data_IF_444183048177
#
_entry.id   IF_444183048177
#
_cell.length_a   1.000
_cell.length_b   1.000
_cell.length_c   1.000
_cell.angle_alpha   90.00
_cell.angle_beta   90.00
_cell.angle_gamma   90.00
#
_symmetry.space_group_name_H-M   'P 1'
#
loop_
_entity.id
_entity.type
_entity.pdbx_description
1 polymer ?
#
# COMPACT_ATOMS: atom_id res chain seq x y z
N UNK A 1 -34.75 28.71 2.00
CA UNK A 1 -33.64 28.21 2.64
C UNK A 1 -32.11 28.98 2.91
N UNK A 2 -31.94 29.60 1.62
CA UNK A 2 -30.32 30.36 1.68
C UNK A 2 -30.93 31.32 3.09
N UNK A 3 -31.44 31.87 2.62
CA UNK A 3 -31.23 33.06 3.76
C UNK A 3 -31.50 32.90 5.08
N UNK A 4 -31.89 31.56 5.27
CA UNK A 4 -32.10 30.84 6.82
C UNK A 4 -30.64 30.86 7.18
N UNK A 5 -29.79 30.00 6.39
CA UNK A 5 -28.44 29.49 6.40
C UNK A 5 -27.63 31.00 6.72
N UNK A 6 -27.64 31.78 6.09
CA UNK A 6 -26.74 32.73 6.11
C UNK A 6 -26.92 33.48 7.77
N UNK A 7 -28.28 33.95 7.99
CA UNK A 7 -28.66 34.40 9.25
C UNK A 7 -28.22 33.13 10.32
N UNK A 8 -28.29 32.04 10.42
CA UNK A 8 -27.39 30.47 11.33
C UNK A 8 -26.26 31.33 11.10
N UNK A 9 -25.60 31.44 10.10
CA UNK A 9 -23.75 32.09 9.93
C UNK A 9 -23.54 32.59 11.12
N UNK A 10 -24.52 34.14 10.22
CA UNK A 10 -24.00 34.99 11.01
C UNK A 10 -24.42 35.14 12.66
N UNK A 11 -24.89 33.83 13.25
CA UNK A 11 -25.30 34.46 14.31
C UNK A 11 -24.20 33.02 15.35
N UNK A 12 -23.95 32.43 14.44
CA UNK A 12 -22.36 31.43 14.67
C UNK A 12 -20.89 31.79 15.13
N UNK A 13 -21.16 33.45 14.37
CA UNK A 13 -19.87 34.18 14.50
C UNK A 13 -19.94 35.04 15.39
N UNK A 14 -21.37 35.01 16.12
CA UNK A 14 -21.50 36.01 17.39
C UNK A 14 -20.93 35.00 18.76
N UNK A 15 -20.90 33.97 19.08
CA UNK A 15 -20.81 33.56 20.13
C UNK A 15 -19.11 33.85 20.31
N UNK A 16 -19.14 34.55 21.92
CA UNK A 16 -17.61 33.74 22.07
C UNK A 16 -16.70 33.22 22.44
N UNK A 17 -15.93 32.53 21.32
CA UNK A 17 -14.71 31.91 21.96
C UNK A 17 -14.08 31.77 22.92
N UNK A 18 -15.03 31.03 23.77
CA UNK A 18 -14.00 30.87 25.40
C UNK A 18 -12.91 30.46 25.23
N UNK A 19 -11.82 30.78 24.11
CA UNK A 19 -10.54 29.79 23.96
C UNK A 19 -9.60 29.94 25.53
N UNK A 20 -10.25 29.13 26.88
CA UNK A 20 -8.99 29.67 27.52
C UNK A 20 -8.02 29.97 26.81
N UNK A 21 -6.63 30.98 27.29
CA UNK A 21 -5.60 31.24 26.70
C UNK A 21 -4.51 30.35 27.84
N UNK A 22 -4.41 28.62 27.27
CA UNK A 22 -3.65 27.71 28.27
C UNK A 22 -2.37 28.68 27.67
N UNK A 23 -1.54 29.37 28.49
CA UNK A 23 0.24 29.20 28.57
C UNK A 23 0.70 28.46 27.31
N UNK A 24 1.52 28.38 27.02
CA UNK A 24 2.11 27.90 25.81
C UNK A 24 3.46 27.27 26.26
N UNK A 25 3.64 27.64 28.05
CA UNK A 25 4.55 27.34 28.68
C UNK A 25 3.95 25.45 29.03
N UNK A 26 2.64 25.95 29.73
CA UNK A 26 2.24 24.47 29.87
C UNK A 26 1.61 23.86 28.80
N UNK A 27 1.11 24.08 27.94
CA UNK A 27 1.42 23.45 26.23
C UNK A 27 2.32 22.26 26.45
N UNK A 28 3.53 22.88 26.33
CA UNK A 28 4.96 22.40 26.02
C UNK A 28 4.84 21.42 27.17
N UNK A 29 4.66 21.77 28.83
CA UNK A 29 4.80 20.56 29.91
C UNK A 29 3.52 19.82 29.55
N UNK A 30 2.64 19.92 29.38
CA UNK A 30 1.70 18.77 28.74
C UNK A 30 1.89 17.93 28.10
N UNK A 31 2.30 18.25 26.69
CA UNK A 31 2.42 17.72 25.94
C UNK A 31 4.19 16.74 25.99
N UNK A 32 4.96 17.45 26.77
CA UNK A 32 6.29 16.91 27.57
C UNK A 32 5.73 15.35 28.25
N UNK A 33 4.42 15.52 29.28
CA UNK A 33 4.43 14.35 30.49
C UNK A 33 3.71 14.03 29.76
N UNK A 34 3.47 13.83 28.44
CA UNK A 34 2.54 12.43 27.90
C UNK A 34 4.01 12.28 26.69
N UNK A 35 4.38 10.76 27.59
CA UNK A 35 5.11 9.70 26.74
C UNK A 35 4.89 9.58 25.52
N UNK A 36 5.76 10.37 24.95
CA UNK A 36 5.98 10.07 23.45
C UNK A 36 6.01 8.89 22.84
N UNK A 37 5.36 8.68 22.27
CA UNK A 37 5.37 7.10 21.51
C UNK A 37 6.18 7.00 20.46
N UNK A 38 6.78 8.45 19.99
CA UNK A 38 7.85 8.67 18.74
C UNK A 38 9.54 8.05 19.33
N UNK A 39 9.39 8.34 20.97
CA UNK A 39 11.08 8.20 21.93
C UNK A 39 10.72 6.44 21.91
N UNK A 40 9.72 5.84 22.17
CA UNK A 40 9.89 4.45 22.07
C UNK A 40 10.35 3.38 20.82
N UNK A 41 10.63 2.18 21.65
CA UNK A 41 11.18 1.13 20.20
C UNK A 41 9.81 0.18 20.50
N UNK A 42 9.63 -0.28 18.67
CA UNK A 42 8.22 -1.07 19.21
C UNK A 42 8.54 -1.97 17.71
N UNK A 43 7.70 -3.26 17.96
CA UNK A 43 7.21 -4.10 17.06
C UNK A 43 5.83 -4.20 16.78
N UNK A 44 5.53 -4.35 15.28
CA UNK A 44 4.07 -4.17 14.64
C UNK A 44 3.85 -5.19 13.62
N UNK A 45 2.44 -6.10 13.57
CA UNK A 45 2.28 -6.94 12.71
C UNK A 45 1.06 -6.18 11.88
N UNK A 46 0.94 -6.56 10.32
CA UNK A 46 0.25 -5.91 9.22
C UNK A 46 -0.53 -6.84 8.43
N UNK A 47 -1.61 -6.61 8.30
CA UNK A 47 -2.39 -7.78 7.57
C UNK A 47 -3.06 -6.99 5.96
N UNK A 48 -2.54 -6.45 4.98
CA UNK A 48 -3.48 -6.84 3.55
C UNK A 48 -3.46 -7.21 2.89
N UNK A 49 -4.61 -7.07 1.70
CA UNK A 49 -4.15 -7.18 0.65
C UNK A 49 -3.83 -6.46 -0.45
N UNK A 50 -2.55 -6.91 -1.08
CA UNK A 50 -1.84 -8.57 -1.09
C UNK A 50 -1.45 -9.05 -0.29
N UNK A 51 -0.54 -7.63 1.23
CA UNK A 51 0.63 -7.79 1.52
C UNK A 51 0.34 -8.44 3.35
N UNK A 52 1.55 -8.81 3.63
CA UNK A 52 1.38 -8.92 5.40
C UNK A 52 3.04 -8.05 5.47
N UNK A 53 3.28 -7.14 6.75
CA UNK A 53 4.16 -6.56 7.00
C UNK A 53 4.53 -7.06 8.30
N UNK A 54 5.93 -6.69 8.61
CA UNK A 54 6.33 -6.78 10.25
C UNK A 54 6.90 -5.42 10.18
N UNK A 55 6.90 -4.64 11.00
CA UNK A 55 7.22 -3.43 11.41
C UNK A 55 8.24 -2.99 12.91
N UNK A 56 8.98 -2.84 12.90
CA UNK A 56 10.35 -2.59 13.83
C UNK A 56 10.37 -0.91 13.64
N UNK A 57 9.89 -0.51 14.60
CA UNK A 57 9.65 1.36 14.90
C UNK A 57 11.10 1.30 16.63
N UNK A 58 11.52 1.99 15.59
CA UNK A 58 12.68 2.82 16.77
C UNK A 58 11.99 4.67 16.52
N UNK A 59 12.52 5.50 17.49
CA UNK A 59 12.51 6.71 17.97
C UNK A 59 12.51 7.37 16.12
N UNK A 60 11.37 7.69 15.46
CA UNK A 60 11.06 8.78 14.65
C UNK A 60 10.97 8.12 13.69
N UNK A 61 11.42 6.67 13.25
CA UNK A 61 11.59 6.23 11.85
C UNK A 61 10.99 4.85 12.24
N UNK A 62 10.10 3.97 11.27
CA UNK A 62 9.36 3.17 10.45
C UNK A 62 10.36 2.24 10.43
N UNK A 63 11.03 0.66 10.20
CA UNK A 63 11.95 -0.04 9.26
C UNK A 63 9.93 -0.99 8.91
N UNK A 64 9.71 -1.52 7.77
CA UNK A 64 8.63 -2.22 7.51
C UNK A 64 8.94 -3.20 6.45
N UNK A 65 9.54 -4.40 6.89
CA UNK A 65 9.40 -5.25 6.23
C UNK A 65 7.97 -6.00 5.28
N UNK A 66 7.51 -5.83 4.00
CA UNK A 66 6.54 -6.31 3.50
C UNK A 66 6.66 -7.41 2.46
N UNK A 67 5.79 -8.79 2.87
CA UNK A 67 5.79 -9.97 1.74
C UNK A 67 4.30 -9.98 1.41
N UNK A 68 4.04 -10.82 0.35
CA UNK A 68 2.66 -11.02 -0.32
C UNK A 68 2.53 -11.32 -1.51
N UNK A 69 1.18 -11.86 -1.91
CA UNK A 69 0.86 -12.13 -3.24
C UNK A 69 -0.26 -11.60 -3.82
N UNK A 70 -0.36 -10.99 -4.48
CA UNK A 70 -1.94 -10.60 -5.35
C UNK A 70 -3.34 -11.88 -5.79
N UNK A 71 -3.70 -11.58 -4.90
CA UNK A 71 -4.93 -12.81 -5.04
C UNK A 71 -6.42 -11.92 -5.72
N UNK A 72 -6.17 -10.73 -6.20
CA UNK A 72 -7.12 -10.14 -7.31
C UNK A 72 -6.56 -9.54 -8.18
N UNK A 73 -7.87 -9.10 -9.10
CA UNK A 73 -7.50 -8.94 -10.65
C UNK A 73 -6.85 -9.52 -11.41
N UNK A 74 -7.37 -10.81 -12.34
CA UNK A 74 -6.54 -11.00 -13.64
C UNK A 74 -6.81 -10.46 -14.49
N UNK A 75 -6.35 -9.54 -14.77
CA UNK A 75 -5.67 -9.23 -16.28
C UNK A 75 -5.43 -10.49 -16.72
N UNK A 76 -5.99 -10.83 -18.17
CA UNK A 76 -6.32 -12.11 -18.56
C UNK A 76 -4.72 -13.10 -19.21
N UNK A 77 -3.77 -12.48 -18.27
CA UNK A 77 -2.26 -12.80 -18.49
C UNK A 77 -1.24 -13.14 -17.45
N UNK A 78 -1.92 -12.73 -16.27
CA UNK A 78 -1.14 -12.96 -14.44
C UNK A 78 -1.66 -14.10 -13.85
N UNK A 79 -0.43 -14.61 -13.63
CA UNK A 79 -0.36 -15.75 -12.60
C UNK A 79 0.03 -15.34 -11.15
N UNK A 80 -0.39 -15.29 -9.67
CA UNK A 80 -0.30 -15.05 -8.67
C UNK A 80 1.47 -14.79 -8.41
N UNK A 81 1.44 -13.27 -7.75
CA UNK A 81 2.53 -12.58 -8.22
C UNK A 81 3.22 -12.37 -6.31
N UNK A 82 4.47 -12.81 -6.39
CA UNK A 82 5.35 -12.90 -4.95
C UNK A 82 5.91 -10.88 -5.29
N UNK A 83 5.14 -10.45 -4.19
CA UNK A 83 5.89 -8.98 -3.57
C UNK A 83 6.69 -9.35 -2.32
N UNK A 84 7.65 -8.74 -2.61
CA UNK A 84 8.27 -8.12 -1.18
C UNK A 84 8.87 -6.95 -1.50
N UNK A 85 9.17 -5.99 0.26
CA UNK A 85 9.69 -4.93 0.24
C UNK A 85 10.48 -4.13 1.32
N UNK A 86 11.01 -3.26 1.29
CA UNK A 86 11.51 -2.86 2.73
C UNK A 86 10.58 -1.33 2.39
N UNK A 87 10.39 -0.71 3.67
CA UNK A 87 10.30 0.95 3.54
C UNK A 87 10.21 1.50 5.04
N UNK A 88 11.17 2.64 4.51
CA UNK A 88 11.33 3.01 5.82
C UNK A 88 10.19 4.85 5.75
N UNK A 89 9.73 4.54 6.78
CA UNK A 89 8.89 5.52 7.14
C UNK A 89 8.86 6.44 8.64
N UNK A 90 9.33 7.79 8.37
CA UNK A 90 9.38 9.01 9.39
C UNK A 90 7.82 9.38 9.96
N UNK A 91 8.03 9.74 11.01
CA UNK A 91 6.40 9.32 11.99
C UNK A 91 6.60 10.79 12.51
N UNK A 92 5.35 11.82 12.53
CA UNK A 92 5.18 13.25 12.85
C UNK A 92 3.65 13.12 13.59
N UNK A 93 3.81 13.62 15.00
CA UNK A 93 2.67 13.20 15.98
C UNK A 93 1.67 14.82 15.58
N UNK A 94 0.26 14.36 15.11
CA UNK A 94 -0.11 15.48 13.87
C UNK A 94 -1.16 16.17 15.27
N UNK A 95 -1.99 15.18 15.72
CA UNK A 95 -2.83 15.27 17.06
C UNK A 95 -2.79 14.23 17.76
N UNK A 96 -2.99 14.53 19.06
CA UNK A 96 -3.38 13.98 20.30
C UNK A 96 -3.49 12.18 19.92
N UNK A 97 -2.52 11.31 20.39
CA UNK A 97 -2.37 10.23 19.82
C UNK A 97 -2.42 9.72 18.43
N UNK A 98 -2.33 10.50 17.36
CA UNK A 98 -2.47 10.26 16.14
C UNK A 98 -1.42 10.58 15.37
N UNK A 99 -0.71 9.67 14.62
CA UNK A 99 0.76 9.93 14.09
C UNK A 99 0.55 9.91 13.04
N UNK A 100 0.97 10.27 11.76
CA UNK A 100 1.43 10.29 10.46
C UNK A 100 2.26 10.22 10.07
N UNK A 101 2.47 9.02 9.06
CA UNK A 101 4.17 8.83 8.61
C UNK A 101 3.84 8.54 7.03
N UNK A 102 5.07 8.98 6.79
CA UNK A 102 5.22 9.16 5.00
C UNK A 102 6.54 8.70 4.75
N UNK A 103 6.68 8.39 4.00
CA UNK A 103 8.11 7.30 3.58
C UNK A 103 8.66 7.00 2.67
N UNK A 104 9.56 6.32 2.14
CA UNK A 104 10.14 5.69 0.73
C UNK A 104 10.74 4.19 1.19
N UNK A 105 10.40 3.50 -0.16
CA UNK A 105 10.41 2.14 -0.26
C UNK A 105 11.24 1.61 -1.24
N UNK A 106 11.87 0.02 -1.50
CA UNK A 106 12.06 -0.57 -2.80
C UNK A 106 11.27 -1.92 -2.50
N UNK A 107 10.86 -2.37 -3.45
CA UNK A 107 10.50 -3.38 -3.61
C UNK A 107 10.88 -4.59 -4.82
N UNK A 108 10.89 -5.92 -4.95
CA UNK A 108 11.28 -6.92 -5.48
C UNK A 108 10.13 -7.71 -5.84
N UNK A 109 9.68 -7.98 -7.21
CA UNK A 109 8.24 -8.85 -7.69
C UNK A 109 8.61 -9.80 -8.40
N UNK A 110 7.35 -10.79 -8.41
CA UNK A 110 8.01 -11.58 -9.18
C UNK A 110 6.51 -12.21 -9.91
N UNK A 111 6.39 -11.94 -10.85
CA UNK A 111 5.33 -12.71 -12.05
C UNK A 111 5.80 -13.55 -12.81
N UNK A 112 4.64 -14.24 -13.59
CA UNK A 112 5.12 -15.12 -14.55
C UNK A 112 3.48 -14.77 -15.51
N UNK A 113 3.84 -14.63 -16.87
CA UNK A 113 3.50 -14.53 -18.03
C UNK A 113 2.92 -15.85 -18.36
N UNK A 114 1.15 -15.44 -18.84
CA UNK A 114 0.35 -16.40 -19.41
C UNK A 114 0.13 -16.26 -20.96
N UNK A 115 1.14 -16.76 -21.60
CA UNK A 115 0.81 -16.32 -23.36
C UNK A 115 -0.58 -17.46 -23.74
N UNK A 116 -1.55 -17.93 -23.10
CA UNK A 116 -2.43 -18.25 -23.79
C UNK A 116 -3.61 -17.56 -24.26
N UNK A 117 -3.54 -16.53 -24.65
CA UNK A 117 -4.61 -15.33 -25.21
C UNK A 117 -3.76 -14.57 -25.65
N UNK A 118 -2.86 -15.34 -26.65
CA UNK A 118 -3.27 -14.81 -28.25
C UNK A 118 -4.37 -14.80 -28.92
N UNK A 119 -5.16 -13.64 -28.92
CA UNK A 119 -6.26 -13.50 -29.52
C UNK A 119 -6.65 -14.66 -30.81
N UNK A 120 -8.01 -15.42 -30.89
CA UNK A 120 -7.67 -16.72 -32.15
C UNK A 120 -7.48 -15.89 -33.67
N UNK A 121 -6.37 -15.71 -34.09
CA UNK A 121 -6.16 -15.13 -35.60
C UNK A 121 -7.57 -15.74 -36.40
N UNK A 122 -8.45 -15.12 -36.82
CA UNK A 122 -9.50 -15.35 -37.50
C UNK A 122 -8.66 -16.28 -38.47
N UNK A 123 -9.00 -17.21 -38.49
CA UNK A 123 -8.69 -18.43 -39.59
C UNK A 123 -9.86 -17.58 -41.13
N UNK A 124 -9.28 -16.86 -41.68
CA UNK A 124 -9.89 -16.40 -43.21
C UNK A 124 -10.60 -17.85 -43.43
N UNK A 125 -11.93 -17.60 -43.89
CA UNK A 125 -12.96 -18.49 -44.11
C UNK A 125 -12.75 -19.27 -45.48
N UNK A 126 -12.47 -20.62 -45.02
CA UNK A 126 -12.12 -21.11 -46.54
C UNK A 126 -13.10 -22.72 -46.38
N UNK A 127 -13.87 -22.75 -47.50
CA UNK A 127 -15.04 -23.94 -47.41
C UNK A 127 -13.78 -25.15 -47.74
N UNK A 128 -14.91 -25.98 -47.08
CA UNK A 128 -15.24 -27.50 -47.60
C UNK A 128 -14.25 -28.77 -47.47
N UNK A 129 -14.68 -29.87 -46.77
CA UNK A 129 -14.34 -31.22 -47.12
C UNK A 129 -12.98 -32.11 -46.34
N UNK A 130 -13.80 -32.81 -45.46
CA UNK A 130 -13.09 -34.24 -45.12
C UNK A 130 -11.62 -34.31 -43.89
N UNK A 131 -12.22 -35.30 -43.17
CA UNK A 131 -11.31 -36.02 -42.29
C UNK A 131 -10.40 -35.26 -42.13
N UNK A 132 -9.94 -35.47 -40.79
CA UNK A 132 -9.11 -35.93 -39.94
C UNK A 132 -8.95 -35.74 -38.51
N UNK A 133 -9.15 -36.39 -37.54
CA UNK A 133 -8.95 -36.56 -35.87
C UNK A 133 -7.74 -36.17 -35.41
N UNK A 134 -6.94 -34.92 -35.58
CA UNK A 134 -5.65 -34.12 -35.60
C UNK A 134 -5.69 -34.28 -33.84
N UNK A 135 -5.04 -34.82 -32.79
CA UNK A 135 -4.65 -35.17 -31.68
C UNK A 135 -4.53 -33.76 -31.06
N UNK A 136 -5.21 -33.08 -30.00
CA UNK A 136 -5.14 -31.48 -29.69
C UNK A 136 -3.51 -31.98 -28.97
N UNK A 137 -2.01 -31.99 -29.58
CA UNK A 137 -1.16 -32.12 -28.97
C UNK A 137 -1.20 -30.55 -27.74
N UNK A 138 -1.34 -31.02 -26.80
CA UNK A 138 -1.24 -29.77 -25.33
C UNK A 138 0.39 -28.97 -25.51
N UNK A 139 -0.29 -28.10 -26.25
CA UNK A 139 0.82 -26.78 -26.32
C UNK A 139 1.21 -26.06 -25.46
N UNK A 140 2.89 -26.87 -24.67
CA UNK A 140 3.37 -26.68 -24.02
C UNK A 140 3.59 -24.86 -23.23
N UNK A 141 2.76 -24.75 -22.53
CA UNK A 141 2.50 -23.33 -21.88
C UNK A 141 4.13 -22.92 -21.67
N UNK A 142 4.65 -22.00 -22.53
CA UNK A 142 6.51 -22.10 -22.23
C UNK A 142 6.13 -20.55 -21.04
N UNK A 143 5.91 -21.09 -20.10
CA UNK A 143 6.10 -19.78 -18.86
C UNK A 143 7.55 -18.91 -18.80
N UNK A 144 6.94 -17.48 -18.99
CA UNK A 144 7.87 -16.60 -18.84
C UNK A 144 8.26 -16.37 -17.32
N UNK A 145 9.23 -16.14 -16.29
CA UNK A 145 9.14 -15.49 -15.57
C UNK A 145 9.72 -14.13 -15.70
N UNK A 146 9.26 -13.21 -14.26
CA UNK A 146 9.34 -11.73 -14.60
C UNK A 146 9.96 -11.13 -13.44
N UNK A 147 10.41 -10.12 -13.46
CA UNK A 147 11.10 -9.74 -11.87
C UNK A 147 10.84 -8.20 -12.26
N UNK A 148 10.14 -7.58 -11.43
CA UNK A 148 10.62 -6.11 -11.32
C UNK A 148 10.41 -5.48 -10.18
N UNK A 149 11.73 -3.97 -10.61
CA UNK A 149 11.96 -3.78 -8.96
C UNK A 149 11.20 -2.38 -9.43
N UNK A 150 10.25 -2.06 -7.89
CA UNK A 150 9.48 -0.96 -7.93
C UNK A 150 10.22 0.02 -6.85
N UNK A 151 9.92 1.33 -7.06
CA UNK A 151 9.75 2.27 -5.96
C UNK A 151 8.48 2.36 -5.09
N UNK A 152 8.54 2.69 -3.96
CA UNK A 152 7.66 2.35 -2.73
C UNK A 152 7.50 3.73 -1.83
N UNK A 153 6.07 4.41 -2.29
CA UNK A 153 5.82 5.49 -1.86
C UNK A 153 4.82 5.28 -0.41
N UNK A 154 5.31 4.59 0.11
CA UNK A 154 4.15 4.69 1.81
C UNK A 154 3.69 5.60 2.41
N UNK A 155 2.57 5.78 2.74
CA UNK A 155 1.65 7.08 3.68
C UNK A 155 1.16 6.22 4.61
N UNK A 156 0.84 6.51 6.25
CA UNK A 156 0.51 5.91 6.87
C UNK A 156 -0.18 7.07 8.25
N UNK A 157 -1.28 6.42 8.66
CA UNK A 157 -2.05 7.06 9.53
C UNK A 157 -2.43 5.88 11.06
N UNK A 158 -1.72 5.97 12.29
CA UNK A 158 -1.38 5.69 13.42
C UNK A 158 -2.52 6.00 14.34
N UNK A 159 -3.18 5.32 15.35
CA UNK A 159 -4.26 5.51 16.43
C UNK A 159 -3.72 5.21 17.25
N UNK A 160 -3.35 5.40 18.53
CA UNK A 160 -2.73 5.31 19.52
C UNK A 160 -3.88 5.21 20.38
N UNK A 161 -4.78 3.56 20.81
CA UNK A 161 -5.18 3.31 21.44
C UNK A 161 -5.13 2.74 22.89
N UNK A 162 -3.91 2.39 22.90
CA UNK A 162 -3.59 2.38 24.79
C UNK A 162 -2.43 3.18 24.20
N UNK A 163 -1.60 3.09 25.93
CA UNK A 163 -0.21 3.97 26.28
C UNK A 163 0.74 3.16 25.17
N UNK A 164 0.61 1.70 25.44
CA UNK A 164 1.55 1.13 24.25
C UNK A 164 1.11 0.40 22.88
N UNK A 165 -0.44 0.19 22.66
CA UNK A 165 -0.92 0.26 21.66
C UNK A 165 -1.74 0.65 20.73
N UNK A 166 -1.15 0.58 19.56
CA UNK A 166 -1.29 1.34 18.16
C UNK A 166 -2.50 0.56 17.08
N UNK A 167 -2.75 1.07 16.74
CA UNK A 167 -3.50 0.91 15.19
C UNK A 167 -3.21 1.48 14.09
N UNK A 168 -3.13 0.79 13.09
CA UNK A 168 -3.01 1.63 11.72
C UNK A 168 -3.28 1.28 10.38
N UNK A 169 -3.77 1.99 9.34
CA UNK A 169 -3.58 1.74 8.38
C UNK A 169 -2.49 2.53 7.37
N UNK A 170 -1.90 1.81 6.45
CA UNK A 170 -0.85 1.94 5.44
C UNK A 170 -1.66 2.04 4.14
N UNK A 171 -1.14 2.98 3.40
CA UNK A 171 -1.43 3.26 1.77
C UNK A 171 -0.03 2.99 1.05
N UNK A 172 0.36 2.36 0.21
CA UNK A 172 1.28 2.46 -0.42
C UNK A 172 0.91 2.57 -2.46
N UNK A 173 1.93 3.93 -2.58
CA UNK A 173 1.96 3.17 -4.07
C UNK A 173 3.51 2.96 -4.18
N UNK A 174 3.14 2.24 -5.69
CA UNK A 174 4.53 1.61 -6.21
C UNK A 174 4.56 2.45 -7.63
N UNK A 175 5.52 2.25 -8.13
CA UNK A 175 6.13 2.61 -9.22
C UNK A 175 7.38 2.42 -10.27
N UNK A 176 7.81 1.34 -10.98
CA UNK A 176 8.66 0.47 -11.41
C UNK A 176 8.88 -0.30 -12.37
N UNK A 177 9.81 -0.62 -12.37
CA UNK A 177 10.71 -1.53 -14.30
C UNK A 177 10.33 -2.70 -14.30
N UNK A 178 9.49 -3.46 -15.03
CA UNK A 178 9.68 -5.42 -15.35
C UNK A 178 10.48 -5.64 -16.26
N UNK A 179 11.13 -6.54 -16.13
CA UNK A 179 11.75 -7.14 -17.05
C UNK A 179 11.57 -8.39 -16.80
N UNK A 180 11.82 -9.52 -18.39
CA UNK A 180 11.55 -10.67 -18.35
C UNK A 180 13.13 -11.26 -18.04
N UNK A 181 12.97 -12.67 -17.43
CA UNK A 181 14.54 -13.26 -17.10
C UNK A 181 14.95 -13.79 -18.07
N UNK A 182 13.76 -14.59 -18.81
CA UNK A 182 14.39 -15.51 -19.97
C UNK A 182 15.22 -14.26 -21.07
N UNK A 183 14.66 -12.90 -21.67
CA UNK A 183 15.59 -12.29 -22.43
C UNK A 183 16.05 -11.31 -22.39
N UNK A 184 16.11 -11.07 -20.97
CA UNK A 184 17.10 -9.39 -20.37
C UNK A 184 16.19 -8.59 -20.64
N UNK A 185 15.19 -8.54 -21.31
CA UNK A 185 14.41 -7.31 -22.32
C UNK A 185 13.80 -6.42 -20.95
N UNK A 186 13.65 -5.22 -20.98
CA UNK A 186 12.85 -4.31 -20.16
C UNK A 186 11.35 -4.49 -21.08
N UNK A 187 10.58 -4.93 -20.11
CA UNK A 187 9.07 -4.76 -20.96
C UNK A 187 8.04 -3.60 -21.00
N UNK A 188 8.78 -3.06 -19.49
CA UNK A 188 7.62 -1.99 -19.37
C UNK A 188 7.52 -1.11 -17.57
N UNK A 189 6.93 -0.97 -17.35
CA UNK A 189 6.51 0.34 -16.13
C UNK A 189 5.35 -0.38 -15.53
N UNK A 190 5.05 -0.73 -14.59
CA UNK A 190 4.22 -1.41 -13.61
C UNK A 190 3.84 0.01 -12.48
N UNK A 191 2.49 0.18 -12.51
CA UNK A 191 1.94 1.15 -11.29
C UNK A 191 1.59 0.44 -10.42
N UNK A 192 1.15 0.41 -8.85
CA UNK A 192 0.35 -0.58 -8.16
C UNK A 192 0.25 0.30 -6.98
N UNK A 193 -1.10 -0.20 -6.27
CA UNK A 193 -1.73 0.56 -5.08
C UNK A 193 -2.03 -0.76 -4.36
N UNK A 194 -1.27 -0.80 -3.13
CA UNK A 194 -1.82 -1.41 -1.84
C UNK A 194 -2.19 -0.72 -0.19
N UNK A 195 -3.34 -1.51 0.37
CA UNK A 195 -3.69 -0.90 1.56
C UNK A 195 -3.15 -2.31 2.52
N UNK A 196 -2.35 -1.88 3.68
CA UNK A 196 -2.39 -2.29 4.66
C UNK A 196 -3.09 -2.18 6.32
N UNK A 197 -3.77 -2.92 6.73
CA UNK A 197 -4.23 -2.38 8.06
C UNK A 197 -2.91 -3.22 9.22
N UNK A 198 -2.70 -2.71 10.60
CA UNK A 198 -1.53 -2.75 11.49
C UNK A 198 -1.73 -3.10 12.88
N UNK A 199 -1.27 -3.49 13.91
CA UNK A 199 -1.20 -3.32 15.08
C UNK A 199 0.07 -3.49 14.88
N UNK A 200 0.74 -2.20 16.44
CA UNK A 200 1.79 -2.07 16.67
C UNK A 200 2.10 -1.92 18.61
N UNK A 201 3.02 -2.37 18.50
CA UNK A 201 3.03 -2.25 20.21
C UNK A 201 4.13 -1.62 20.69
N UNK A 202 4.35 -0.80 21.23
CA UNK A 202 5.74 0.06 22.04
C UNK A 202 6.01 -0.67 23.54
N UNK A 203 7.00 -0.55 23.87
CA UNK A 203 8.33 -1.14 24.87
C UNK A 203 8.85 0.11 25.18
#
# INVERSE_FOLDING_TARGET
MKKLLILIMFLLLTLPSFAQQVSSLDLDNVLRERENLNNLFGIGFGIGNPITNITISVPYVDIEFGYGGFNGLHPNNFVPYIISGIDFMFKEELYQNTIISGGFGVGVDWSQENMTNTVPREKPEQDDSDEDTEEISPQKSTYKNRLGIVLRLPISLEYSFLKNLVIGFKAVATLGGVMLLDSKSMEGMRFGFFGVGYLKIYI
#
